data_IF_146586696747
#
_entry.id   IF_146586696747
#
_cell.length_a   1.000
_cell.length_b   1.000
_cell.length_c   1.000
_cell.angle_alpha   90.00
_cell.angle_beta   90.00
_cell.angle_gamma   90.00
#
_symmetry.space_group_name_H-M   'P 1'
#
loop_
_entity.id
_entity.type
_entity.pdbx_description
1 polymer ?
#
# COMPACT_ATOMS: atom_id res chain seq x y z
N UNK A 1 -4.78 -8.68 -11.25
CA UNK A 1 -3.78 -8.27 -11.74
C UNK A 1 -2.29 -8.75 -10.91
N UNK A 2 -1.56 -9.75 -11.66
CA UNK A 2 -0.71 -10.41 -10.39
C UNK A 2 0.81 -9.92 -11.70
N UNK A 3 2.14 -9.28 -10.38
CA UNK A 3 3.33 -9.23 -10.80
C UNK A 3 3.98 -10.25 -10.32
N UNK A 4 4.91 -10.40 -11.30
CA UNK A 4 6.50 -11.63 -10.46
C UNK A 4 6.16 -13.44 -10.54
N UNK A 5 7.59 -13.54 -10.82
CA UNK A 5 8.48 -14.85 -11.23
C UNK A 5 8.27 -15.71 -10.09
N UNK A 6 7.26 -17.02 -9.23
CA UNK A 6 6.70 -17.39 -8.26
C UNK A 6 7.87 -18.25 -7.72
N UNK A 7 9.20 -18.41 -8.35
CA UNK A 7 10.17 -19.16 -7.08
C UNK A 7 10.75 -18.48 -5.65
N UNK A 8 10.79 -17.23 -6.01
CA UNK A 8 11.70 -16.70 -5.90
C UNK A 8 11.57 -15.87 -4.24
N UNK A 9 10.55 -15.36 -4.42
CA UNK A 9 9.55 -15.05 -3.57
C UNK A 9 9.11 -15.20 -2.10
N UNK A 10 8.57 -16.84 -2.34
CA UNK A 10 8.54 -17.60 -1.08
C UNK A 10 10.03 -18.37 -0.58
N UNK A 11 10.55 -18.67 -1.55
CA UNK A 11 11.99 -19.05 -0.88
C UNK A 11 12.85 -17.93 -0.45
N UNK A 12 13.26 -17.15 -1.18
CA UNK A 12 14.10 -15.77 -0.34
C UNK A 12 13.34 -14.95 0.97
N UNK A 13 11.96 -14.89 1.36
CA UNK A 13 11.61 -15.09 2.65
C UNK A 13 11.75 -16.20 3.75
N UNK A 14 11.50 -17.70 3.36
CA UNK A 14 12.11 -18.58 4.28
C UNK A 14 13.48 -18.57 4.80
N UNK A 15 14.12 -18.06 3.16
CA UNK A 15 15.52 -17.84 3.95
C UNK A 15 15.77 -17.17 4.60
N UNK A 16 15.33 -15.27 4.78
CA UNK A 16 15.58 -14.78 5.38
C UNK A 16 14.57 -14.20 6.55
N UNK A 17 13.97 -15.36 7.23
CA UNK A 17 13.17 -15.62 8.49
C UNK A 17 14.25 -15.34 9.53
N UNK A 18 13.89 -14.97 10.14
CA UNK A 18 14.66 -14.98 11.88
C UNK A 18 16.31 -13.86 11.85
N UNK A 19 15.92 -13.16 10.29
CA UNK A 19 17.40 -11.60 10.30
C UNK A 19 16.66 -10.81 11.26
N UNK A 20 17.38 -9.83 11.84
CA UNK A 20 17.04 -8.96 12.09
C UNK A 20 16.57 -7.78 11.38
N UNK A 21 15.78 -7.53 11.43
CA UNK A 21 15.04 -6.41 10.28
C UNK A 21 16.13 -4.94 10.36
N UNK A 22 15.90 -4.41 9.57
CA UNK A 22 16.95 -2.60 9.56
C UNK A 22 17.12 -2.22 10.63
N UNK A 23 18.35 -2.00 11.77
CA UNK A 23 18.98 -1.80 12.64
C UNK A 23 19.11 -0.06 13.25
N UNK A 24 18.30 0.30 14.30
CA UNK A 24 18.52 1.75 14.19
C UNK A 24 20.08 1.98 14.79
N UNK A 25 20.71 3.18 13.85
CA UNK A 25 22.27 3.44 13.72
C UNK A 25 22.44 4.83 14.54
N UNK A 26 22.20 5.32 15.68
CA UNK A 26 22.37 6.49 16.65
C UNK A 26 23.52 6.63 16.87
N UNK A 27 23.97 8.01 16.66
CA UNK A 27 25.23 8.44 16.77
C UNK A 27 25.56 8.79 18.42
N UNK A 28 26.45 8.16 18.50
CA UNK A 28 26.91 7.87 20.55
C UNK A 28 28.46 8.92 20.61
N UNK A 29 29.19 9.12 21.54
CA UNK A 29 30.49 9.58 21.80
C UNK A 29 31.30 9.12 21.41
N UNK A 30 31.37 7.23 21.54
CA UNK A 30 32.59 6.71 21.12
C UNK A 30 32.30 6.00 19.44
N UNK A 31 31.28 6.99 18.79
CA UNK A 31 31.13 6.77 17.70
C UNK A 31 29.63 6.01 16.88
N UNK A 32 29.64 5.35 15.62
CA UNK A 32 28.64 4.74 15.27
C UNK A 32 27.89 3.83 16.15
N UNK A 33 26.53 3.24 16.69
CA UNK A 33 26.08 2.09 17.56
C UNK A 33 24.64 1.40 16.47
N UNK A 34 25.44 0.49 16.62
CA UNK A 34 24.03 -0.40 15.71
C UNK A 34 22.97 -1.17 16.92
N UNK A 35 21.87 -0.75 16.75
CA UNK A 35 21.16 -1.09 17.62
C UNK A 35 20.10 -2.24 16.98
N UNK A 36 19.87 -3.61 16.73
CA UNK A 36 19.13 -4.37 16.53
C UNK A 36 18.14 -4.28 17.63
N UNK A 37 16.84 -4.42 16.35
CA UNK A 37 15.17 -4.13 17.85
C UNK A 37 14.38 -4.99 17.22
N UNK A 38 14.58 -5.74 16.17
CA UNK A 38 13.40 -6.60 15.59
C UNK A 38 13.80 -7.72 14.34
N UNK A 39 13.25 -9.19 14.66
CA UNK A 39 13.20 -9.31 13.38
C UNK A 39 11.97 -10.18 13.12
N UNK A 40 11.58 -10.79 11.63
CA UNK A 40 10.45 -11.41 11.70
C UNK A 40 10.29 -13.21 11.44
N UNK A 41 9.40 -13.88 11.99
CA UNK A 41 9.80 -14.94 11.49
C UNK A 41 8.92 -15.30 9.95
N UNK A 42 8.95 -16.45 9.80
CA UNK A 42 8.37 -17.18 8.18
C UNK A 42 6.48 -16.90 8.28
N UNK A 43 6.20 -16.65 9.65
CA UNK A 43 4.62 -16.30 9.65
C UNK A 43 4.33 -14.73 9.80
N UNK A 44 5.09 -14.24 9.04
CA UNK A 44 4.85 -12.36 9.59
C UNK A 44 5.30 -12.29 10.89
N UNK A 45 5.10 -13.05 11.66
CA UNK A 45 5.17 -11.90 13.26
C UNK A 45 6.24 -11.52 13.79
N UNK A 46 6.65 -10.38 14.42
CA UNK A 46 7.78 -9.71 14.65
C UNK A 46 7.86 -10.10 15.68
N UNK A 47 9.01 -10.35 16.39
CA UNK A 47 9.88 -10.63 17.88
C UNK A 47 10.84 -9.84 18.07
N UNK A 48 11.38 -9.42 19.22
CA UNK A 48 12.49 -8.64 19.66
C UNK A 48 13.92 -9.87 19.46
N UNK A 49 15.18 -8.95 19.19
CA UNK A 49 16.44 -10.11 19.56
C UNK A 49 16.85 -10.47 20.29
N UNK A 50 16.01 -10.24 21.42
CA UNK A 50 16.52 -10.33 22.47
C UNK A 50 17.20 -8.76 23.29
N UNK A 51 16.86 -8.96 24.61
CA UNK A 51 17.24 -7.49 25.10
C UNK A 51 18.14 -6.99 25.65
N UNK A 52 18.51 -5.47 24.98
CA UNK A 52 19.62 -4.70 25.95
C UNK A 52 18.44 -3.28 26.39
N UNK A 53 18.28 -3.40 27.51
CA UNK A 53 17.13 -2.28 27.96
C UNK A 53 16.05 -2.53 27.64
N UNK A 54 15.03 -2.65 28.81
CA UNK A 54 14.25 -1.99 29.15
C UNK A 54 13.46 -0.51 29.00
N UNK A 55 13.56 -0.12 27.55
CA UNK A 55 13.24 1.12 27.29
C UNK A 55 12.88 1.36 25.69
N UNK A 56 11.53 1.56 25.39
CA UNK A 56 10.53 2.07 24.80
C UNK A 56 11.72 1.14 22.71
N UNK A 57 10.30 0.06 22.10
CA UNK A 57 10.89 -0.05 21.17
C UNK A 57 10.78 1.18 20.09
N UNK A 58 12.21 1.32 19.54
CA UNK A 58 12.33 2.49 19.07
C UNK A 58 11.67 2.01 17.40
N UNK A 59 10.92 2.94 16.98
CA UNK A 59 10.66 2.92 15.60
C UNK A 59 11.67 3.48 14.91
N UNK A 60 11.99 2.32 13.68
CA UNK A 60 12.87 2.52 12.69
C UNK A 60 11.81 2.40 11.03
N UNK A 61 11.67 3.62 10.76
CA UNK A 61 10.95 3.42 9.12
C UNK A 61 11.33 2.34 8.45
N UNK A 62 12.57 2.07 8.07
CA UNK A 62 13.28 1.14 7.23
C UNK A 62 12.67 -0.58 7.28
N UNK A 63 12.99 -0.42 8.67
CA UNK A 63 12.77 -1.70 9.05
C UNK A 63 10.70 -2.22 9.42
N UNK A 64 9.99 -0.67 8.82
CA UNK A 64 8.79 -1.22 9.22
C UNK A 64 8.05 -1.42 7.69
N UNK A 65 9.07 -0.34 6.47
CA UNK A 65 8.72 -0.50 5.65
C UNK A 65 9.29 -2.04 4.91
N UNK A 66 9.57 -2.68 5.22
CA UNK A 66 11.06 -3.90 4.81
C UNK A 66 9.12 -4.98 5.96
N UNK A 67 8.86 -4.61 6.62
CA UNK A 67 7.65 -5.28 7.62
C UNK A 67 6.66 -5.17 6.35
N UNK A 68 6.20 -3.47 6.37
CA UNK A 68 4.75 -3.62 5.13
C UNK A 68 4.87 -3.94 3.87
N UNK A 69 6.00 -3.98 3.06
CA UNK A 69 6.51 -4.76 2.00
C UNK A 69 6.43 -6.05 2.03
N UNK A 70 6.61 -6.98 3.11
CA UNK A 70 5.95 -8.16 3.83
C UNK A 70 4.63 -8.57 2.95
N UNK A 71 3.65 -7.67 4.24
CA UNK A 71 1.91 -7.88 4.10
C UNK A 71 1.99 -7.73 2.77
N UNK A 72 2.47 -6.62 1.85
CA UNK A 72 2.11 -6.20 0.51
C UNK A 72 2.35 -7.88 -0.10
N UNK A 73 3.48 -8.27 -0.19
CA UNK A 73 3.65 -10.05 -1.09
C UNK A 73 2.89 -11.04 -0.84
N UNK A 74 2.12 -10.65 1.19
CA UNK A 74 1.34 -11.93 1.45
C UNK A 74 0.02 -11.56 0.70
N UNK A 75 -0.65 -10.14 0.87
CA UNK A 75 -1.79 -9.87 -0.05
C UNK A 75 -1.92 -10.04 -1.43
N UNK A 76 -0.69 -10.30 -2.12
CA UNK A 76 -0.38 -10.84 -4.08
C UNK A 76 -0.61 -11.92 -3.88
N UNK A 77 0.20 -12.99 -3.10
CA UNK A 77 -0.09 -14.43 -2.72
C UNK A 77 -1.44 -14.45 -2.57
N UNK A 78 -2.29 -13.91 -1.66
CA UNK A 78 -3.39 -14.13 -1.35
C UNK A 78 -4.42 -13.80 -2.60
N UNK A 79 -3.98 -12.72 -3.48
CA UNK A 79 -4.96 -12.68 -4.93
C UNK A 79 -4.89 -13.55 -5.56
N UNK A 80 -3.45 -13.96 -5.79
CA UNK A 80 -3.26 -14.96 -6.86
C UNK A 80 -3.94 -16.80 -6.58
N UNK A 81 -3.99 -16.76 -5.27
CA UNK A 81 -4.40 -17.93 -4.66
C UNK A 81 -5.62 -18.05 -4.11
N UNK A 82 -6.76 -16.68 -4.81
CA UNK A 82 -7.71 -16.68 -3.67
C UNK A 82 -8.99 -18.19 -5.17
N UNK A 83 -8.36 -18.04 -6.06
CA UNK A 83 -9.49 -19.40 -6.97
C UNK A 83 -9.36 -20.64 -6.52
N UNK A 84 -8.27 -20.78 -5.82
CA UNK A 84 -7.43 -22.30 -5.31
C UNK A 84 -8.00 -22.51 -3.93
N UNK A 85 -8.37 -21.48 -3.21
CA UNK A 85 -8.32 -21.71 -1.40
C UNK A 85 -10.38 -21.84 -1.23
N UNK A 86 -10.34 -22.34 0.18
CA UNK A 86 -12.05 -22.28 0.36
C UNK A 86 -12.56 -21.07 0.97
N UNK A 87 -13.20 -20.22 0.65
CA UNK A 87 -13.75 -18.83 0.81
C UNK A 87 -13.35 -17.97 2.30
N UNK A 88 -13.81 -19.08 3.22
CA UNK A 88 -14.08 -19.11 4.99
C UNK A 88 -12.24 -18.93 5.18
N UNK A 89 -11.21 -19.73 4.24
CA UNK A 89 -10.08 -19.68 4.27
C UNK A 89 -9.51 -18.32 4.23
N UNK A 90 -9.88 -17.89 2.89
CA UNK A 90 -9.66 -16.66 1.68
C UNK A 90 -10.14 -15.59 2.93
N UNK A 91 -11.61 -15.31 3.54
CA UNK A 91 -11.99 -14.31 4.05
C UNK A 91 -11.02 -14.17 5.61
N UNK A 92 -10.52 -15.08 6.09
CA UNK A 92 -10.01 -15.16 7.79
C UNK A 92 -8.49 -15.02 7.24
N UNK A 93 -8.11 -15.27 6.05
CA UNK A 93 -6.24 -14.26 5.40
C UNK A 93 -6.69 -13.22 5.19
N UNK A 94 -7.66 -12.96 4.78
CA UNK A 94 -7.74 -11.00 3.82
C UNK A 94 -8.20 -10.45 5.67
N UNK A 95 -8.82 -10.80 6.46
CA UNK A 95 -9.13 -10.52 7.86
C UNK A 95 -7.43 -9.97 8.48
N UNK A 96 -6.50 -11.22 8.89
CA UNK A 96 -5.78 -11.30 8.98
C UNK A 96 -4.42 -9.92 8.42
N UNK A 97 -4.36 -10.21 7.39
CA UNK A 97 -3.62 -9.31 6.71
C UNK A 97 -3.76 -7.91 6.67
N UNK A 98 -5.74 -7.63 6.71
CA UNK A 98 -5.43 -6.16 7.02
C UNK A 98 -5.58 -6.00 8.31
N UNK A 99 -5.27 -6.74 9.19
CA UNK A 99 -4.87 -5.89 10.43
C UNK A 99 -3.61 -5.26 11.21
N UNK A 100 -3.15 -6.87 10.16
CA UNK A 100 -1.46 -6.72 10.02
C UNK A 100 -0.74 -5.09 9.83
N UNK A 101 -0.96 -5.02 8.26
CA UNK A 101 -1.01 -4.01 7.69
C UNK A 101 -1.40 -2.62 8.87
N UNK A 102 -2.97 -2.88 9.28
CA UNK A 102 -2.84 -1.71 9.81
C UNK A 102 -2.13 -1.55 11.43
N UNK A 103 -1.72 -2.43 12.18
CA UNK A 103 -0.67 -2.09 13.42
C UNK A 103 0.31 -1.99 13.25
N UNK A 104 0.92 -2.14 11.91
CA UNK A 104 2.11 -1.61 11.32
C UNK A 104 2.35 -0.14 10.84
N UNK A 105 1.02 0.18 10.62
CA UNK A 105 1.06 1.57 10.24
C UNK A 105 0.48 2.36 11.08
N UNK A 106 -0.09 1.99 12.45
CA UNK A 106 -0.46 2.38 13.31
C UNK A 106 0.24 2.86 14.21
N UNK A 107 1.45 2.03 14.46
CA UNK A 107 2.72 1.55 15.22
C UNK A 107 3.29 2.75 15.10
N UNK A 108 3.81 2.99 13.91
CA UNK A 108 4.63 3.54 13.03
C UNK A 108 4.03 5.44 12.99
N UNK A 109 2.59 5.46 12.90
CA UNK A 109 2.52 6.84 12.61
C UNK A 109 2.22 7.43 14.43
N UNK A 110 2.15 6.86 14.69
CA UNK A 110 1.83 6.96 16.35
C UNK A 110 3.48 7.28 16.96
N UNK A 111 4.39 6.82 16.83
CA UNK A 111 5.74 7.23 16.66
C UNK A 111 6.40 8.29 16.48
N UNK A 112 5.71 8.50 14.99
CA UNK A 112 6.15 9.82 14.32
C UNK A 112 5.47 11.48 14.95
N UNK A 113 4.85 11.47 15.94
CA UNK A 113 4.11 12.18 16.19
C UNK A 113 4.50 12.67 17.63
N UNK A 114 5.74 11.95 18.42
CA UNK A 114 5.96 12.12 19.42
C UNK A 114 7.53 13.00 19.12
N UNK A 115 7.86 12.18 17.58
CA UNK A 115 9.75 13.02 17.41
C UNK A 115 9.77 14.07 16.54
N UNK A 116 8.67 14.38 15.79
CA UNK A 116 8.67 15.18 14.80
C UNK A 116 8.42 16.81 16.31
N UNK A 117 8.20 16.56 17.37
CA UNK A 117 8.51 18.21 18.02
C UNK A 117 10.30 18.28 18.19
N UNK A 118 11.53 17.75 17.46
CA UNK A 118 12.96 17.79 17.48
C UNK A 118 13.96 17.80 16.71
N UNK A 119 13.51 18.33 15.47
CA UNK A 119 14.50 18.74 14.57
C UNK A 119 14.90 17.62 12.96
N UNK A 120 15.26 18.53 12.30
CA UNK A 120 16.02 18.14 10.69
C UNK A 120 15.83 16.18 10.35
N UNK A 121 15.66 15.75 11.20
CA UNK A 121 15.68 14.27 10.69
C UNK A 121 13.80 13.56 10.11
N UNK A 122 13.12 14.70 9.94
CA UNK A 122 11.99 14.65 9.63
C UNK A 122 11.67 14.81 7.97
N UNK A 123 12.52 15.42 7.56
CA UNK A 123 12.88 15.29 5.93
C UNK A 123 13.29 14.33 5.42
N UNK A 124 14.61 13.64 6.12
CA UNK A 124 14.92 11.84 5.68
C UNK A 124 14.16 10.93 5.62
N UNK A 125 13.09 11.45 6.45
CA UNK A 125 12.19 9.88 6.80
C UNK A 125 11.15 10.18 5.43
N UNK A 126 10.77 11.40 5.16
CA UNK A 126 9.85 11.40 3.99
C UNK A 126 9.40 10.79 3.37
N UNK A 127 10.06 10.25 2.79
CA UNK A 127 9.98 9.08 1.23
C UNK A 127 9.73 7.57 1.78
N UNK A 128 10.21 7.28 2.94
CA UNK A 128 10.02 6.26 3.89
C UNK A 128 8.63 6.11 4.17
N UNK A 129 8.04 7.12 4.81
CA UNK A 129 6.97 7.27 5.10
C UNK A 129 5.65 7.47 4.22
N UNK A 130 5.99 8.23 3.55
CA UNK A 130 5.24 7.93 1.79
C UNK A 130 5.09 6.76 1.41
N UNK A 131 6.26 6.21 1.64
CA UNK A 131 6.06 4.79 0.84
C UNK A 131 5.07 3.65 1.71
N UNK A 132 5.47 3.94 3.38
CA UNK A 132 4.57 2.91 4.08
C UNK A 132 2.91 3.41 4.05
N UNK A 133 2.85 4.63 3.46
CA UNK A 133 1.68 4.76 3.53
C UNK A 133 0.66 4.26 2.86
N UNK A 134 1.73 4.82 1.20
CA UNK A 134 1.08 4.16 0.20
C UNK A 134 0.80 2.68 0.08
N UNK A 135 1.75 1.92 0.41
CA UNK A 135 1.80 -0.16 0.77
C UNK A 135 0.52 0.00 1.68
N UNK A 136 0.38 0.78 2.74
CA UNK A 136 -0.66 0.30 3.75
C UNK A 136 -2.03 0.72 3.16
N UNK A 137 -2.16 1.68 2.33
CA UNK A 137 -3.25 2.37 1.44
C UNK A 137 -3.81 0.92 0.34
N UNK A 138 -2.41 0.79 -0.23
CA UNK A 138 -2.58 -0.03 -1.31
C UNK A 138 -3.15 -1.60 -1.01
N UNK A 139 -2.53 -2.18 0.27
CA UNK A 139 -3.27 -3.54 1.11
C UNK A 139 -4.21 -3.59 1.13
N UNK A 140 -4.99 -2.23 1.92
CA UNK A 140 -6.10 -2.59 2.29
C UNK A 140 -7.41 -2.40 1.05
N UNK A 141 -6.92 -1.47 -0.26
CA UNK A 141 -7.87 -1.24 -1.53
C UNK A 141 -8.00 -2.57 -2.02
N UNK A 142 -6.51 -3.40 -2.19
CA UNK A 142 -6.19 -4.94 -3.08
C UNK A 142 -7.13 -5.88 -2.56
N UNK A 143 -7.14 -5.89 -0.91
CA UNK A 143 -7.52 -7.08 0.13
C UNK A 143 -8.78 -6.70 -0.46
N UNK A 144 -9.78 -5.45 0.14
CA UNK A 144 -11.39 -5.30 0.07
C UNK A 144 -11.93 -5.56 -1.14
N UNK A 145 -11.09 -5.07 -2.49
CA UNK A 145 -11.48 -5.19 -4.11
C UNK A 145 -11.76 -6.37 -4.35
N UNK A 146 -11.04 -7.64 -3.64
CA UNK A 146 -11.15 -8.64 -3.96
C UNK A 146 -12.58 -9.92 -3.95
N UNK A 147 -13.40 -9.09 -2.94
CA UNK A 147 -14.69 -9.37 -2.47
C UNK A 147 -16.15 -8.14 -3.33
N UNK A 148 -15.77 -7.39 -3.15
CA UNK A 148 -16.68 -6.15 -3.84
C UNK A 148 -17.10 -6.39 -5.63
N UNK A 149 -17.95 -7.21 -5.78
CA UNK A 149 -17.91 -7.38 -7.57
C UNK A 149 -17.85 -6.21 -8.40
N UNK A 150 -17.76 -4.70 -8.23
CA UNK A 150 -17.61 -3.94 -8.65
C UNK A 150 -15.84 -3.91 -8.87
N UNK A 151 -14.96 -4.34 -7.98
CA UNK A 151 -13.57 -3.73 -7.99
C UNK A 151 -13.03 -5.03 -8.74
N UNK A 152 -13.56 -6.14 -8.16
CA UNK A 152 -13.36 -7.38 -8.50
C UNK A 152 -12.83 -7.99 -9.84
N UNK A 153 -13.98 -7.29 -10.52
CA UNK A 153 -14.31 -7.85 -12.34
C UNK A 153 -14.91 -9.63 -12.16
N UNK A 154 -15.15 -10.28 -11.25
CA UNK A 154 -16.02 -11.59 -11.02
C UNK A 154 -17.44 -10.80 -10.56
N UNK A 155 -18.19 -11.29 -11.62
CA UNK A 155 -19.65 -11.21 -11.41
C UNK A 155 -20.33 -12.43 -10.96
N UNK A 156 -19.87 -13.42 -10.75
CA UNK A 156 -20.09 -14.56 -10.21
C UNK A 156 -19.02 -15.08 -8.98
N UNK A 157 -18.56 -14.17 -7.73
CA UNK A 157 -18.52 -15.22 -6.42
C UNK A 157 -19.27 -15.43 -5.84
N UNK A 158 -18.93 -16.40 -5.24
CA UNK A 158 -19.36 -17.33 -4.09
C UNK A 158 -20.68 -16.17 -3.20
N UNK A 159 -21.78 -16.97 -2.40
CA UNK A 159 -22.02 -15.96 -2.01
C UNK A 159 -21.77 -15.49 -0.62
N UNK A 160 -21.18 -14.43 -0.70
CA UNK A 160 -20.97 -13.81 0.93
C UNK A 160 -21.31 -13.24 1.15
N UNK A 161 -21.87 -12.91 2.29
CA UNK A 161 -22.79 -12.16 3.66
C UNK A 161 -22.94 -10.08 2.86
N UNK A 162 -23.63 -9.92 2.05
CA UNK A 162 -23.65 -8.78 1.62
C UNK A 162 -23.41 -7.78 2.37
N UNK A 163 -23.25 -7.63 3.74
CA UNK A 163 -22.98 -6.50 4.81
C UNK A 163 -21.82 -6.78 4.64
N UNK A 164 -20.88 -7.62 4.65
CA UNK A 164 -19.35 -7.62 4.20
C UNK A 164 -18.61 -7.42 3.03
N UNK A 165 -19.99 -7.39 2.16
CA UNK A 165 -19.34 -6.88 0.60
C UNK A 165 -19.67 -5.49 0.52
N UNK A 166 -20.57 -4.71 1.47
CA UNK A 166 -20.78 -3.32 1.81
C UNK A 166 -19.56 -2.51 2.00
N UNK A 167 -19.13 -3.40 3.39
CA UNK A 167 -18.13 -2.59 4.40
C UNK A 167 -16.92 -2.79 3.77
N UNK A 168 -16.78 -3.99 2.62
CA UNK A 168 -15.51 -3.68 2.29
C UNK A 168 -15.78 -2.63 0.57
N UNK A 169 -16.66 -2.28 0.24
CA UNK A 169 -16.71 -1.34 -0.70
C UNK A 169 -16.58 0.16 -0.22
N UNK A 170 -16.90 0.17 0.66
CA UNK A 170 -16.66 1.18 1.72
C UNK A 170 -15.27 1.49 2.40
N UNK A 171 -14.78 0.48 2.64
CA UNK A 171 -13.15 0.31 3.07
C UNK A 171 -12.47 1.07 1.53
N UNK A 172 -12.48 0.17 0.61
CA UNK A 172 -12.19 0.56 -0.71
C UNK A 172 -12.09 2.06 -1.07
N UNK A 173 -12.81 2.70 -1.04
CA UNK A 173 -13.24 4.18 -1.36
C UNK A 173 -12.54 4.66 -0.47
N UNK A 174 -12.66 4.47 1.14
CA UNK A 174 -11.87 5.16 1.94
C UNK A 174 -10.68 5.47 1.54
N UNK A 175 -10.15 4.53 1.45
CA UNK A 175 -8.59 4.12 1.29
C UNK A 175 -8.30 4.42 0.14
N UNK A 176 -9.23 4.45 -1.18
CA UNK A 176 -8.66 5.41 -2.78
C UNK A 176 -8.98 7.20 -2.17
N UNK A 177 -9.94 7.53 -1.24
CA UNK A 177 -9.65 8.86 -1.00
C UNK A 177 -8.61 8.99 -0.25
N UNK A 178 -7.85 8.41 0.73
CA UNK A 178 -6.50 8.65 1.34
C UNK A 178 -5.10 8.37 0.37
N UNK A 179 -5.22 7.63 -0.14
CA UNK A 179 -4.65 7.34 -1.45
C UNK A 179 -4.37 8.81 -2.31
N UNK A 180 -5.39 9.37 -2.87
CA UNK A 180 -5.66 10.60 -3.43
C UNK A 180 -5.34 11.78 -2.65
N UNK A 181 -5.44 11.51 -1.44
CA UNK A 181 -5.02 12.77 -0.26
C UNK A 181 -3.44 12.23 -0.23
N UNK A 182 -2.76 11.30 -0.40
CA UNK A 182 -1.62 11.30 -0.14
C UNK A 182 -0.72 11.86 -0.92
N UNK A 183 -1.39 11.53 -2.92
CA UNK A 183 -0.84 11.98 -4.21
C UNK A 183 -1.11 13.74 -4.26
N UNK A 184 -2.17 14.44 -3.51
CA UNK A 184 -2.54 15.51 -4.00
C UNK A 184 -1.49 16.65 -4.30
N UNK A 185 -0.35 16.41 -3.39
CA UNK A 185 0.69 17.38 -4.17
C UNK A 185 1.27 16.96 -5.21
N UNK A 186 1.88 15.94 -5.62
CA UNK A 186 2.04 15.54 -6.90
C UNK A 186 0.67 15.47 -7.80
N UNK A 187 -0.18 15.63 -7.96
CA UNK A 187 -1.45 15.41 -9.08
C UNK A 187 -1.68 17.40 -9.28
N UNK A 188 -1.93 17.88 -8.54
CA UNK A 188 -2.29 19.46 -8.02
C UNK A 188 -1.51 20.16 -7.82
N UNK A 189 -0.72 20.02 -6.85
CA UNK A 189 0.36 20.86 -6.49
C UNK A 189 1.88 21.11 -7.07
N UNK A 190 2.44 21.51 -6.14
CA UNK A 190 3.93 21.73 -6.66
C UNK A 190 5.14 20.39 -6.38
N UNK A 191 4.67 19.32 -5.36
CA UNK A 191 5.46 18.30 -5.61
C UNK A 191 6.23 17.57 -6.71
N UNK A 192 7.78 17.34 -6.77
CA UNK A 192 8.47 16.84 -7.34
C UNK A 192 7.77 15.46 -7.93
N UNK A 193 7.33 15.62 -8.82
CA UNK A 193 7.36 13.93 -9.14
C UNK A 193 8.45 13.07 -9.39
N UNK A 194 9.63 13.21 -10.35
CA UNK A 194 11.22 12.62 -9.93
C UNK A 194 11.18 11.86 -8.65
N UNK A 195 10.93 12.04 -7.75
CA UNK A 195 11.11 11.85 -6.04
C UNK A 195 9.89 10.09 -6.26
N UNK A 196 9.35 10.40 -6.52
CA UNK A 196 7.68 9.72 -6.59
C UNK A 196 7.78 8.39 -6.78
N UNK A 197 8.28 6.89 -5.83
CA UNK A 197 8.65 5.65 -6.37
C UNK A 197 7.49 5.24 -7.08
N UNK A 198 8.34 4.46 -8.01
CA UNK A 198 7.26 3.66 -9.00
C UNK A 198 6.10 2.76 -8.68
N UNK A 199 5.96 2.23 -7.49
CA UNK A 199 5.40 1.56 -6.74
C UNK A 199 4.06 2.59 -5.95
N UNK A 200 4.53 3.93 -5.52
CA UNK A 200 3.14 5.15 -5.25
C UNK A 200 2.49 4.94 -6.62
N UNK A 201 3.48 5.37 -7.39
CA UNK A 201 2.63 5.82 -8.79
C UNK A 201 1.87 4.73 -9.26
N UNK A 202 2.08 3.64 -9.05
CA UNK A 202 0.82 2.49 -9.24
C UNK A 202 0.04 1.98 -8.54
N UNK A 203 0.15 2.98 -7.81
CA UNK A 203 -1.19 3.07 -6.30
C UNK A 203 -2.13 4.53 -7.02
N UNK A 204 -1.46 5.63 -7.73
CA UNK A 204 -2.57 6.49 -8.15
C UNK A 204 -3.44 5.68 -9.97
N UNK A 205 -2.39 4.98 -10.32
CA UNK A 205 -3.53 3.95 -10.95
C UNK A 205 -4.41 3.15 -10.35
N UNK A 206 -4.34 2.13 -9.47
CA UNK A 206 -5.22 1.66 -8.64
C UNK A 206 -7.04 2.28 -8.36
N UNK A 207 -5.99 3.43 -7.87
CA UNK A 207 -7.18 4.57 -7.31
C UNK A 207 -8.09 5.15 -8.04
N UNK A 208 -7.31 5.50 -9.64
CA UNK A 208 -8.21 5.72 -10.61
C UNK A 208 -8.95 5.01 -11.29
N UNK A 209 -8.73 3.53 -10.98
CA UNK A 209 -9.82 2.67 -11.36
C UNK A 209 -10.62 2.36 -10.60
N UNK A 210 -10.31 2.35 -9.28
CA UNK A 210 -11.32 2.59 -8.23
C UNK A 210 -12.66 3.55 -8.60
N UNK A 211 -11.73 4.87 -8.53
CA UNK A 211 -12.75 6.15 -8.81
C UNK A 211 -13.83 5.90 -10.16
N UNK A 212 -13.26 5.39 -11.45
CA UNK A 212 -14.11 5.35 -12.68
C UNK A 212 -15.06 3.92 -12.35
N UNK A 213 -14.34 2.63 -11.90
CA UNK A 213 -15.48 1.70 -11.68
C UNK A 213 -16.49 2.47 -10.59
N UNK A 214 -16.48 2.95 -10.08
CA UNK A 214 -17.12 3.63 -9.18
C UNK A 214 -18.73 4.76 -9.87
N UNK A 215 -17.46 5.59 -10.54
CA UNK A 215 -18.53 6.48 -11.24
C UNK A 215 -19.08 6.26 -12.58
N UNK A 216 -18.87 4.93 -13.28
CA UNK A 216 -19.68 4.04 -14.41
C UNK A 216 -20.56 3.74 -13.32
N UNK A 217 -20.71 3.13 -12.43
CA UNK A 217 -21.49 2.08 -11.69
C UNK A 217 -22.65 3.20 -11.56
N UNK A 218 -22.60 4.39 -10.82
CA UNK A 218 -23.64 5.94 -10.74
C UNK A 218 -24.41 6.11 -12.05
N UNK A 219 -23.70 6.07 -12.43
CA UNK A 219 -24.01 6.35 -14.52
C UNK A 219 -24.93 5.65 -14.67
N UNK A 220 -24.83 4.61 -14.93
CA UNK A 220 -25.84 3.41 -14.66
C UNK A 220 -26.85 3.24 -14.08
N UNK A 221 -26.73 3.76 -12.86
CA UNK A 221 -28.42 3.72 -11.89
C UNK A 221 -28.63 5.29 -11.90
N UNK A 222 -28.15 5.97 -12.68
CA UNK A 222 -28.59 7.35 -12.54
C UNK A 222 -29.30 7.65 -14.54
N UNK A 223 -28.95 7.04 -15.23
CA UNK A 223 -29.78 6.90 -17.16
C UNK A 223 -30.88 6.97 -16.84
N UNK A 224 -31.55 7.31 -15.60
CA UNK A 224 -32.89 7.90 -15.89
C UNK A 224 -33.15 9.27 -15.77
N UNK A 225 -32.96 10.07 -17.15
CA UNK A 225 -33.01 10.90 -17.65
C UNK A 225 -31.51 12.39 -17.72
N UNK A 226 -30.89 12.81 -18.60
CA UNK A 226 -29.80 13.38 -18.45
C UNK A 226 -30.98 15.23 -18.46
N UNK A 227 -31.17 15.93 -17.42
CA UNK A 227 -30.96 17.26 -17.71
C UNK A 227 -30.07 18.07 -18.25
N UNK A 228 -30.42 18.60 -19.87
CA UNK A 228 -29.45 19.41 -20.25
C UNK A 228 -28.47 20.72 -19.44
N UNK A 229 -28.02 20.82 -18.78
CA UNK A 229 -27.39 21.92 -18.09
C UNK A 229 -25.84 21.01 -17.54
N UNK A 230 -24.99 22.34 -18.00
CA UNK A 230 -23.92 22.06 -17.38
C UNK A 230 -23.56 21.44 -16.01
N UNK A 231 -23.66 19.92 -15.62
CA UNK A 231 -23.23 19.48 -14.80
C UNK A 231 -21.26 19.90 -14.26
N UNK A 232 -21.18 19.99 -13.13
CA UNK A 232 -20.07 20.03 -12.31
C UNK A 232 -19.34 18.87 -12.77
N UNK A 233 -17.84 19.13 -13.36
CA UNK A 233 -17.84 17.53 -13.33
C UNK A 233 -17.59 16.99 -12.01
N UNK A 234 -17.65 15.62 -12.18
CA UNK A 234 -17.48 15.15 -10.75
C UNK A 234 -16.30 14.88 -10.02
N UNK A 235 -16.38 15.38 -9.16
CA UNK A 235 -15.04 14.84 -8.13
C UNK A 235 -14.31 13.51 -8.23
N UNK A 236 -14.92 12.44 -8.31
CA UNK A 236 -14.56 11.38 -9.24
C UNK A 236 -13.59 11.32 -10.69
N UNK A 237 -14.74 12.05 -11.65
CA UNK A 237 -13.91 12.03 -12.86
C UNK A 237 -12.62 13.08 -12.78
N UNK A 238 -12.50 14.36 -11.69
CA UNK A 238 -11.41 14.49 -11.71
C UNK A 238 -9.99 14.10 -10.96
N UNK A 239 -10.08 13.32 -9.98
CA UNK A 239 -9.68 12.37 -9.85
C UNK A 239 -8.73 11.47 -10.81
N UNK A 240 -9.77 10.50 -11.75
CA UNK A 240 -9.66 10.14 -12.33
C UNK A 240 -8.21 10.84 -13.66
N UNK A 241 -8.80 12.09 -13.93
CA UNK A 241 -8.17 12.82 -15.04
C UNK A 241 -6.43 13.20 -14.63
N UNK A 242 -6.91 13.43 -12.95
CA UNK A 242 -5.51 13.72 -11.77
C UNK A 242 -4.44 12.54 -12.28
N UNK A 243 -5.34 11.40 -11.70
CA UNK A 243 -4.31 10.16 -11.67
C UNK A 243 -3.58 9.96 -13.06
N UNK A 244 -4.20 10.05 -14.00
CA UNK A 244 -4.09 10.03 -15.57
C UNK A 244 -2.82 10.96 -16.18
N UNK A 245 -2.95 12.22 -15.65
CA UNK A 245 -1.69 13.09 -15.94
C UNK A 245 -0.31 12.83 -15.03
N UNK A 246 -0.57 12.17 -13.59
CA UNK A 246 0.39 12.02 -12.96
C UNK A 246 0.90 10.71 -13.75
N UNK A 247 0.67 9.59 -14.06
CA UNK A 247 0.66 8.50 -15.03
C UNK A 247 1.95 8.40 -16.17
N UNK A 248 1.05 9.69 -16.80
CA UNK A 248 1.62 10.02 -18.12
C UNK A 248 2.91 10.91 -17.72
N UNK A 249 3.38 10.99 -16.93
CA UNK A 249 4.38 12.24 -15.99
C UNK A 249 5.37 11.23 -16.08
N UNK A 250 5.06 10.17 -14.94
CA UNK A 250 6.02 9.19 -14.86
C UNK A 250 6.53 8.30 -15.33
N UNK A 251 5.53 7.95 -16.88
CA UNK A 251 6.10 6.78 -18.04
C UNK A 251 6.87 7.52 -18.32
N UNK A 252 7.47 8.82 -18.34
CA UNK A 252 8.57 9.50 -19.20
C UNK A 252 9.72 9.36 -18.53
N UNK A 253 9.80 9.26 -17.18
CA UNK A 253 11.14 8.85 -16.16
C UNK A 253 11.28 7.36 -16.15
N UNK A 254 10.23 6.48 -16.18
CA UNK A 254 10.52 5.92 -16.28
C UNK A 254 10.72 4.50 -17.51
N UNK A 255 10.74 5.23 -18.78
CA UNK A 255 11.36 5.33 -19.96
C UNK A 255 12.55 4.12 -19.81
N UNK A 256 13.71 4.74 -19.02
CA UNK A 256 14.47 5.01 -18.96
C UNK A 256 15.27 3.22 -17.86
N UNK A 257 13.88 3.14 -17.17
CA UNK A 257 14.20 1.22 -16.39
C UNK A 257 13.72 0.66 -17.57
N UNK A 258 13.09 0.98 -18.51
CA UNK A 258 13.01 -0.66 -19.65
C UNK A 258 14.40 -0.59 -20.85
N UNK A 259 15.08 0.64 -20.55
CA UNK A 259 16.46 0.26 -21.19
C UNK A 259 16.95 -0.74 -20.57
N UNK A 260 17.08 -0.68 -19.15
CA UNK A 260 18.19 -1.63 -18.04
C UNK A 260 17.50 -3.12 -18.12
N UNK A 261 16.32 -3.31 -18.42
CA UNK A 261 15.79 -4.32 -18.37
C UNK A 261 16.33 -5.43 -19.80
N UNK A 262 16.06 -4.60 -21.13
CA UNK A 262 16.71 -5.23 -22.51
C UNK A 262 18.22 -5.88 -22.56
N UNK A 263 18.95 -5.14 -21.22
CA UNK A 263 20.55 -5.38 -21.25
C UNK A 263 20.69 -6.44 -20.62
N UNK A 264 20.20 -6.83 -20.19
CA UNK A 264 20.70 -8.39 -19.08
C UNK A 264 19.35 -9.46 -19.35
N UNK A 265 18.71 -9.24 -20.70
CA UNK A 265 18.54 -10.70 -20.90
C UNK A 265 18.37 -11.20 -22.51
#
# INVERSE_FOLDING_TARGET
MVMEPEPYVRLAWQEASMIPLPAAIPYIASGHQVVLNEKMDHNWCSSLVESHYEGTRTSVYAASLVKMVGVWVEVQLLVRDWASSSIARNLDSLQRLSHLARSIYEYEMSSGDLATSRSDRGMENTPMVLFISALYHQCQITLHSMIVPLFSGTNRGPTIDPEIVKQSAETVTQHAELFEALLAPYMYGKGDITLLPPFVGYGAFITGVVFLATEVSFQDKTSRRPIPGTLPESRRLSIVQGSLRLLNKLRFYWRALQLSVSTYF
#
